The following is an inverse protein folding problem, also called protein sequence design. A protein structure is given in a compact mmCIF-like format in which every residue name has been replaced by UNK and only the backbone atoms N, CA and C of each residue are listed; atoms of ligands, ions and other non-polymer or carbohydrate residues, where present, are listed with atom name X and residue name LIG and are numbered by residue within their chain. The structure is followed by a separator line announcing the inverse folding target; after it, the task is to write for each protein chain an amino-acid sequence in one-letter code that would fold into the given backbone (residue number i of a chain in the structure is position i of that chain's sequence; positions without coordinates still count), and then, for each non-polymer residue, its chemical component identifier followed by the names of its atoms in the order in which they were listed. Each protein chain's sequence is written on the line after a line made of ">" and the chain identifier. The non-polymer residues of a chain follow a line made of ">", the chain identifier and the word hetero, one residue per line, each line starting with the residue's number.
data_IF_483721701662
#
_entry.id   IF_483721701662
#
_cell.length_a   1.000
_cell.length_b   1.000
_cell.length_c   1.000
_cell.angle_alpha   90.00
_cell.angle_beta   90.00
_cell.angle_gamma   90.00
#
_symmetry.space_group_name_H-M   'P 1'
#
loop_
_entity.id
_entity.type
_entity.pdbx_description
1 polymer ?
#
# COMPACT_ATOMS: atom_id res chain seq x y z
N UNK A 1 -18.56 -28.43 -33.34
CA UNK A 1 -19.77 -28.19 -32.67
C UNK A 1 -19.19 -28.54 -31.44
N UNK A 2 -18.46 -29.04 -30.92
CA UNK A 2 -17.64 -29.42 -28.99
C UNK A 2 -16.70 -27.96 -28.91
N UNK A 3 -16.03 -27.49 -29.70
CA UNK A 3 -15.31 -26.07 -28.99
C UNK A 3 -16.58 -25.05 -28.71
N UNK A 4 -17.79 -25.05 -29.16
CA UNK A 4 -18.77 -24.02 -29.12
C UNK A 4 -19.05 -24.44 -27.73
N UNK A 5 -19.17 -25.53 -26.95
CA UNK A 5 -19.80 -25.41 -26.01
C UNK A 5 -18.78 -25.33 -24.59
N UNK A 6 -17.27 -25.68 -25.19
CA UNK A 6 -16.49 -25.30 -24.59
C UNK A 6 -16.24 -23.81 -24.17
N UNK A 7 -16.24 -23.04 -25.26
CA UNK A 7 -15.90 -21.85 -24.80
C UNK A 7 -17.75 -21.04 -24.30
N UNK A 8 -18.12 -21.77 -24.56
CA UNK A 8 -19.79 -21.58 -23.68
C UNK A 8 -19.64 -21.56 -21.94
N UNK A 9 -19.32 -22.62 -21.55
CA UNK A 9 -19.03 -22.79 -19.91
C UNK A 9 -17.76 -21.68 -19.85
N UNK A 10 -16.81 -21.55 -20.01
CA UNK A 10 -15.73 -21.18 -19.72
C UNK A 10 -16.13 -19.84 -19.73
N UNK A 11 -17.26 -19.13 -20.91
CA UNK A 11 -17.58 -17.62 -20.50
C UNK A 11 -18.37 -17.31 -19.55
N UNK A 12 -19.24 -18.86 -19.50
CA UNK A 12 -20.18 -18.59 -18.01
C UNK A 12 -19.46 -18.59 -16.65
N UNK A 13 -18.39 -19.28 -16.57
CA UNK A 13 -18.05 -19.63 -15.28
C UNK A 13 -16.85 -18.39 -15.37
N UNK A 14 -16.22 -17.63 -16.21
CA UNK A 14 -15.01 -16.65 -16.11
C UNK A 14 -16.52 -15.24 -15.51
N UNK A 15 -17.61 -14.93 -16.24
CA UNK A 15 -18.58 -13.75 -16.20
C UNK A 15 -19.00 -13.39 -14.47
N UNK A 16 -18.73 -15.21 -13.33
CA UNK A 16 -18.94 -14.63 -12.22
C UNK A 16 -18.23 -14.67 -11.53
N UNK A 17 -16.78 -14.95 -12.06
CA UNK A 17 -15.68 -15.03 -11.68
C UNK A 17 -14.99 -13.71 -11.02
N UNK A 18 -14.93 -13.00 -12.34
CA UNK A 18 -14.07 -11.80 -12.63
C UNK A 18 -14.58 -10.62 -11.57
N UNK A 19 -15.81 -10.50 -11.31
CA UNK A 19 -15.96 -9.52 -10.58
C UNK A 19 -16.01 -9.74 -9.04
N UNK A 20 -16.05 -10.93 -8.90
CA UNK A 20 -15.78 -11.49 -7.56
C UNK A 20 -14.07 -11.36 -7.48
N UNK A 21 -13.20 -11.81 -8.08
CA UNK A 21 -12.05 -11.28 -8.32
C UNK A 21 -11.71 -10.11 -8.16
N UNK A 22 -11.94 -8.91 -8.91
CA UNK A 22 -11.96 -8.01 -8.98
C UNK A 22 -11.90 -7.21 -7.77
N UNK A 23 -13.21 -6.99 -6.99
CA UNK A 23 -13.91 -7.40 -5.24
C UNK A 23 -12.83 -7.35 -4.19
N UNK A 24 -12.46 -8.60 -4.56
CA UNK A 24 -11.59 -9.31 -3.77
C UNK A 24 -10.23 -8.57 -4.03
N UNK A 25 -9.74 -8.63 -5.20
CA UNK A 25 -8.25 -7.67 -5.18
C UNK A 25 -8.19 -6.13 -4.86
N UNK A 26 -9.01 -5.41 -4.69
CA UNK A 26 -9.22 -3.99 -4.22
C UNK A 26 -9.31 -4.14 -2.97
N UNK A 27 -10.47 -5.09 -2.07
CA UNK A 27 -10.02 -5.24 -0.81
C UNK A 27 -8.67 -5.99 -0.03
N UNK A 28 -8.29 -6.54 -0.65
CA UNK A 28 -6.57 -7.22 -0.19
C UNK A 28 -5.84 -5.96 -0.37
N UNK A 29 -5.25 -5.02 -1.31
CA UNK A 29 -4.81 -4.12 -1.75
C UNK A 29 -5.36 -2.81 -0.97
N UNK A 30 -6.41 -2.84 -0.21
CA UNK A 30 -6.77 -1.43 0.51
C UNK A 30 -5.83 -2.10 1.68
N UNK A 31 -6.76 -3.47 2.66
CA UNK A 31 -5.86 -3.82 3.39
C UNK A 31 -4.48 -3.98 3.64
N UNK A 32 -3.39 -3.75 2.76
CA UNK A 32 -2.22 -4.14 2.80
C UNK A 32 -1.46 -2.92 2.61
N UNK A 33 -2.53 -2.23 1.94
CA UNK A 33 -1.83 -0.75 2.25
C UNK A 33 -2.33 -0.16 3.41
N UNK A 34 -2.99 0.19 4.26
CA UNK A 34 -3.21 0.08 5.77
C UNK A 34 -2.08 -0.47 6.30
N UNK A 35 -1.95 -2.00 6.15
CA UNK A 35 -0.90 -2.23 6.78
C UNK A 35 0.55 -1.79 6.99
N UNK A 36 0.66 -1.36 5.16
CA UNK A 36 1.92 -0.78 5.19
C UNK A 36 1.80 0.64 5.91
N UNK A 37 1.16 1.12 5.66
CA UNK A 37 1.49 2.79 6.16
C UNK A 37 1.02 3.04 8.36
N UNK A 38 0.67 1.71 8.55
CA UNK A 38 1.02 1.22 9.93
C UNK A 38 2.39 1.61 10.00
N UNK A 39 3.15 0.54 9.26
CA UNK A 39 4.80 0.21 9.26
C UNK A 39 5.60 1.44 9.56
N UNK A 40 4.91 2.55 8.23
CA UNK A 40 5.81 3.32 7.83
C UNK A 40 5.83 4.44 9.06
N UNK A 41 4.23 4.55 9.51
CA UNK A 41 3.98 5.39 11.13
C UNK A 41 4.94 4.93 12.46
N UNK A 42 5.14 3.42 12.04
CA UNK A 42 5.85 3.22 13.33
C UNK A 42 7.31 3.18 13.53
N UNK A 43 7.87 3.28 12.22
CA UNK A 43 9.45 3.44 11.67
C UNK A 43 9.35 4.75 11.40
N UNK A 44 8.44 5.80 11.47
CA UNK A 44 8.74 7.51 11.83
C UNK A 44 8.79 7.29 13.17
N UNK A 45 7.84 6.97 14.33
CA UNK A 45 8.22 7.17 15.16
C UNK A 45 9.49 6.69 15.92
N UNK A 46 9.64 5.48 15.71
CA UNK A 46 11.29 4.88 15.90
C UNK A 46 12.25 6.30 15.49
N UNK A 47 12.03 6.69 14.00
CA UNK A 47 13.12 7.47 13.43
C UNK A 47 13.12 8.70 14.34
N UNK A 48 11.88 9.18 15.04
CA UNK A 48 11.42 10.40 15.91
C UNK A 48 12.64 10.42 17.12
N UNK A 49 12.41 9.29 17.76
CA UNK A 49 13.08 9.05 19.33
C UNK A 49 14.31 9.40 18.86
N UNK A 50 15.05 8.29 17.69
CA UNK A 50 16.39 8.40 17.55
C UNK A 50 17.01 9.16 16.89
N UNK A 51 16.13 10.28 15.58
CA UNK A 51 17.23 11.25 15.07
C UNK A 51 16.50 12.58 15.80
N UNK A 52 17.77 13.35 16.52
CA UNK A 52 17.23 14.59 17.48
C UNK A 52 16.88 15.87 16.10
N UNK A 53 16.07 15.51 14.90
CA UNK A 53 15.76 15.97 13.88
C UNK A 53 14.10 16.74 13.97
N UNK A 54 13.80 18.03 13.64
CA UNK A 54 12.47 18.53 14.06
C UNK A 54 11.69 17.68 13.34
N UNK A 55 10.31 18.15 14.35
CA UNK A 55 9.08 17.22 14.12
C UNK A 55 8.78 17.88 12.19
N UNK A 56 9.23 18.72 11.72
CA UNK A 56 8.59 19.24 9.95
C UNK A 56 9.95 18.67 9.14
N UNK A 57 11.13 17.75 9.88
CA UNK A 57 11.62 16.84 9.05
C UNK A 57 11.16 16.00 7.87
N UNK A 58 11.31 16.52 6.38
CA UNK A 58 10.49 15.68 5.63
C UNK A 58 11.42 14.12 5.60
N UNK A 59 10.21 12.96 5.87
CA UNK A 59 10.90 11.62 5.93
C UNK A 59 11.38 11.25 4.83
N UNK A 60 12.79 10.69 4.59
CA UNK A 60 12.97 10.11 3.40
C UNK A 60 12.51 8.23 3.46
N UNK A 61 12.98 7.63 2.42
CA UNK A 61 12.98 6.52 1.85
C UNK A 61 14.41 5.55 3.21
N UNK A 62 15.18 6.64 2.76
CA UNK A 62 16.56 5.84 3.66
C UNK A 62 16.70 6.25 5.56
N UNK A 63 15.61 6.81 5.73
CA UNK A 63 15.80 7.44 6.54
C UNK A 63 14.66 6.08 7.64
N UNK A 64 13.89 5.66 6.45
CA UNK A 64 12.72 4.39 7.27
C UNK A 64 13.59 3.09 6.73
N UNK A 65 14.85 3.22 6.08
CA UNK A 65 15.18 1.83 6.27
C UNK A 65 15.75 0.98 6.83
N UNK A 66 16.39 1.73 8.04
CA UNK A 66 16.93 1.26 9.26
C UNK A 66 15.87 0.75 10.14
N UNK A 67 14.53 1.43 10.13
CA UNK A 67 13.36 1.12 11.00
C UNK A 67 12.16 0.21 10.04
N UNK A 68 12.70 -0.79 9.21
CA UNK A 68 11.99 -1.56 8.56
C UNK A 68 11.11 -1.54 7.62
N UNK A 69 10.60 -0.36 7.39
CA UNK A 69 9.56 0.41 6.49
C UNK A 69 9.56 0.20 5.44
N UNK A 70 11.39 -0.19 4.69
CA UNK A 70 10.98 -0.54 3.37
C UNK A 70 12.57 -0.94 3.10
N UNK A 71 12.96 -1.71 2.06
CA UNK A 71 13.87 -1.86 1.95
C UNK A 71 14.68 -0.67 1.01
N UNK A 72 16.51 -0.76 1.42
CA UNK A 72 17.26 0.10 0.72
C UNK A 72 17.21 0.57 -1.06
N UNK A 73 16.21 0.29 -1.47
CA UNK A 73 15.71 0.20 -2.90
C UNK A 73 14.08 1.55 -2.94
N UNK A 74 13.54 1.18 -1.92
CA UNK A 74 12.36 2.14 -1.64
C UNK A 74 11.34 1.06 -2.24
N UNK A 75 11.72 0.00 -2.64
CA UNK A 75 10.40 -0.06 -3.58
C UNK A 75 9.63 -1.12 -2.83
N UNK A 76 9.60 -1.43 -1.39
CA UNK A 76 8.44 -1.46 -0.85
C UNK A 76 7.64 -0.16 -0.39
N UNK A 77 7.64 0.93 -0.38
CA UNK A 77 7.15 1.95 -0.44
C UNK A 77 6.34 2.04 -1.78
N UNK A 78 5.82 1.20 -2.49
CA UNK A 78 4.87 1.35 -3.43
C UNK A 78 3.94 0.78 -2.79
N UNK A 79 2.33 1.48 -3.17
CA UNK A 79 1.01 0.78 -3.26
C UNK A 79 1.12 -0.49 -3.93
N UNK A 80 0.32 -1.52 -3.35
CA UNK A 80 -0.58 -2.36 -3.83
C UNK A 80 -0.96 -2.50 -4.81
N UNK A 81 -1.63 -1.16 -5.24
CA UNK A 81 -2.39 -0.51 -6.34
C UNK A 81 -2.10 0.16 -7.20
N UNK A 82 -0.50 0.71 -6.90
CA UNK A 82 0.14 1.17 -7.93
C UNK A 82 1.24 2.20 -7.79
N UNK A 83 0.72 3.59 -6.83
CA UNK A 83 1.56 4.78 -6.54
C UNK A 83 2.16 4.62 -5.51
N UNK A 84 3.16 5.33 -5.00
CA UNK A 84 4.44 5.74 -4.15
C UNK A 84 3.77 6.00 -2.91
N UNK A 85 3.73 5.85 -1.88
CA UNK A 85 3.28 6.80 -0.80
C UNK A 85 4.00 7.73 -0.60
N UNK A 86 3.22 8.94 0.02
CA UNK A 86 3.40 10.38 0.48
C UNK A 86 4.35 10.28 2.34
N UNK A 87 5.49 10.16 2.48
CA UNK A 87 5.97 9.63 3.99
C UNK A 87 5.55 11.03 4.57
N UNK A 88 5.28 12.44 4.31
CA UNK A 88 5.22 13.06 5.02
C UNK A 88 6.31 13.54 6.43
N UNK A 89 6.21 14.09 7.07
CA UNK A 89 6.82 15.15 8.02
C UNK A 89 6.82 13.62 9.24
N UNK A 90 7.97 14.18 9.81
CA UNK A 90 8.25 13.47 11.12
C UNK A 90 6.51 12.93 12.05
N UNK A 91 6.14 14.02 12.31
CA UNK A 91 4.95 14.31 13.04
C UNK A 91 3.74 15.25 12.65
N UNK A 92 4.73 16.28 12.17
CA UNK A 92 2.97 17.33 11.28
C UNK A 92 2.30 16.43 10.63
N UNK A 93 2.82 15.68 9.32
CA UNK A 93 1.82 15.02 8.66
C UNK A 93 2.20 13.83 8.22
N UNK A 94 1.09 12.84 8.72
CA UNK A 94 0.96 11.55 8.42
C UNK A 94 1.11 10.45 7.13
N UNK A 95 1.74 9.27 7.11
CA UNK A 95 1.96 8.78 5.80
C UNK A 95 0.70 8.43 5.33
N UNK A 96 0.56 9.21 3.62
CA UNK A 96 -0.62 9.00 2.90
C UNK A 96 -0.37 8.29 1.69
N UNK A 97 -1.53 7.74 0.80
CA UNK A 97 -1.39 6.93 -0.46
C UNK A 97 -2.48 7.68 -1.22
N UNK A 98 -1.96 8.11 -2.58
CA UNK A 98 -2.51 9.04 -3.00
C UNK A 98 -4.01 8.13 -4.10
N UNK A 99 -4.39 7.03 -3.17
CA UNK A 99 -4.86 6.11 -4.21
C UNK A 99 -6.15 6.48 -3.02
N UNK A 100 -7.72 6.51 -3.81
CA UNK A 100 -9.21 7.56 -2.92
C UNK A 100 -9.26 6.03 -2.48
N UNK A 101 -9.45 5.96 -1.28
CA UNK A 101 -10.37 4.99 -0.09
C UNK A 101 -9.40 4.17 0.83
N UNK A 102 -8.07 4.49 0.19
CA UNK A 102 -6.78 3.45 0.58
C UNK A 102 -5.90 4.73 1.88
N UNK A 103 -6.26 5.29 2.94
CA UNK A 103 -6.49 5.76 3.72
C UNK A 103 -5.78 5.36 5.08
N UNK A 104 -5.15 5.75 6.37
CA UNK A 104 -5.54 5.25 7.52
C UNK A 104 -6.40 6.00 8.59
N UNK A 105 -7.77 5.11 8.49
CA UNK A 105 -8.69 5.51 9.46
C UNK A 105 -8.23 6.02 10.28
N UNK A 106 -8.93 7.22 10.53
CA UNK A 106 -8.18 8.27 12.15
C UNK A 106 -8.33 7.49 13.02
#
# INVERSE_FOLDING_TARGET
>A
MEIIIIVAIIGLLAAIAIPNFVRAKQTRDKNRCVLNLRTIEAAKAAFSKESKKPDAYQVSADDLYKYGATNRMGEDLKCPAGDMYDLGTITTKLATCPVVGHELPK
#
